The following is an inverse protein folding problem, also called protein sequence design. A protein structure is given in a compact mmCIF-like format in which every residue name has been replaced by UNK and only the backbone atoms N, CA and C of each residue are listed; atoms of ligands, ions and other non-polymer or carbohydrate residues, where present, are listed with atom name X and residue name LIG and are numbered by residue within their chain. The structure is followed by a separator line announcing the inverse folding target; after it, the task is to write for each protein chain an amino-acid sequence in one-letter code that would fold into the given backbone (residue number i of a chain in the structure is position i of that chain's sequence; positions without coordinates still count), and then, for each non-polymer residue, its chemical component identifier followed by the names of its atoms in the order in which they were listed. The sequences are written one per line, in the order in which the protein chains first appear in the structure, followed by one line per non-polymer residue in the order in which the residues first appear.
data_IF_587475902446
#
_entry.id   IF_587475902446
#
_cell.length_a   1.000
_cell.length_b   1.000
_cell.length_c   1.000
_cell.angle_alpha   90.00
_cell.angle_beta   90.00
_cell.angle_gamma   90.00
#
_symmetry.space_group_name_H-M   'P 1'
#
loop_
_entity.id
_entity.type
_entity.pdbx_description
1 polymer ?
#
# COMPACT_ATOMS: atom_id res chain seq x y z
N UNK A 1 -15.01 2.48 -10.77
CA UNK A 1 -14.04 1.46 -10.24
C UNK A 1 -14.00 1.34 -8.82
N UNK A 2 -14.12 -0.19 -8.42
CA UNK A 2 -13.58 -0.38 -7.03
C UNK A 2 -12.25 -1.48 -6.83
N UNK A 3 -11.29 -0.82 -6.35
CA UNK A 3 -10.22 -1.52 -6.20
C UNK A 3 -9.72 -1.50 -4.94
N UNK A 4 -9.01 -2.92 -4.58
CA UNK A 4 -8.26 -3.47 -2.76
C UNK A 4 -7.25 -2.99 -3.48
N UNK A 5 -6.24 -2.35 -2.03
CA UNK A 5 -4.44 -2.17 -1.62
C UNK A 5 -4.57 -3.46 -1.11
N UNK A 6 -3.43 -4.25 -1.47
CA UNK A 6 -2.99 -5.00 -0.61
C UNK A 6 -0.77 -4.99 -0.36
N UNK A 7 -0.94 -5.47 0.86
CA UNK A 7 0.80 -4.83 1.07
C UNK A 7 0.82 -5.76 2.47
N UNK A 8 2.08 -6.14 2.07
CA UNK A 8 2.57 -7.46 3.16
C UNK A 8 4.06 -7.00 3.68
N UNK A 9 4.34 -7.44 4.41
CA UNK A 9 6.18 -8.09 4.95
C UNK A 9 6.46 -9.31 4.97
N UNK A 10 7.63 -10.29 4.64
CA UNK A 10 7.69 -11.24 5.31
C UNK A 10 7.86 -11.94 6.67
N UNK A 11 8.29 -10.72 7.02
CA UNK A 11 8.63 -10.69 8.47
C UNK A 11 8.18 -9.11 9.78
N UNK A 12 7.62 -9.49 10.86
CA UNK A 12 7.30 -8.04 11.45
C UNK A 12 8.58 -7.65 12.15
N UNK A 13 9.71 -8.45 12.49
CA UNK A 13 11.14 -8.45 12.74
C UNK A 13 11.78 -7.21 12.28
N UNK A 14 12.60 -6.95 12.64
CA UNK A 14 14.20 -5.83 12.13
C UNK A 14 13.14 -4.30 11.76
N UNK A 15 11.91 -3.91 11.97
CA UNK A 15 11.56 -2.46 11.49
C UNK A 15 10.90 -2.85 10.07
N UNK A 16 10.33 -3.68 9.77
CA UNK A 16 9.53 -4.00 8.79
C UNK A 16 8.06 -3.74 8.69
N UNK A 17 7.54 -3.03 8.23
CA UNK A 17 6.43 -2.36 8.38
C UNK A 17 5.77 -2.51 6.87
N UNK A 18 4.69 -2.15 6.58
CA UNK A 18 3.86 -2.20 5.25
C UNK A 18 3.24 -0.51 4.68
N UNK A 19 3.68 0.70 5.53
CA UNK A 19 3.19 2.09 5.33
C UNK A 19 3.88 2.58 4.03
N UNK A 20 5.21 2.07 4.13
CA UNK A 20 5.91 2.49 2.95
C UNK A 20 5.02 1.98 1.97
N UNK A 21 4.70 0.96 1.42
CA UNK A 21 3.89 0.22 0.81
C UNK A 21 2.27 1.15 0.45
N UNK A 22 2.01 0.85 1.04
CA UNK A 22 0.37 1.39 1.50
C UNK A 22 0.63 3.12 0.79
N UNK A 23 1.69 3.79 1.82
CA UNK A 23 1.69 5.26 0.73
C UNK A 23 1.70 5.43 -0.04
N UNK A 24 2.38 4.81 -1.06
CA UNK A 24 3.20 4.72 -2.55
C UNK A 24 1.51 4.27 -2.99
N UNK A 25 1.26 3.53 -2.94
CA UNK A 25 -0.19 2.36 -3.54
C UNK A 25 -1.13 3.41 -3.55
N UNK A 26 -1.43 4.46 -2.14
CA UNK A 26 -2.50 5.30 -1.98
C UNK A 26 -2.75 6.62 -3.19
N UNK A 27 -1.35 7.08 -2.87
CA UNK A 27 -0.88 7.99 -3.89
C UNK A 27 -1.01 7.73 -5.10
N UNK A 28 -0.66 6.72 -5.70
CA UNK A 28 -0.90 6.14 -7.09
C UNK A 28 -2.35 6.31 -7.35
N UNK A 29 -2.88 4.95 -6.35
CA UNK A 29 -4.71 5.14 -7.04
C UNK A 29 -5.96 6.55 -7.07
N UNK A 30 -4.87 7.57 -5.83
CA UNK A 30 -5.88 8.63 -6.03
C UNK A 30 -5.48 9.18 -7.76
N UNK A 31 -3.97 9.64 -7.79
CA UNK A 31 -3.78 10.23 -8.91
C UNK A 31 -4.13 9.72 -10.13
N UNK A 32 -5.05 8.31 -9.90
CA UNK A 32 -5.14 7.21 -11.22
C UNK A 32 -7.10 7.24 -11.41
N UNK A 33 -7.55 7.59 -9.81
CA UNK A 33 -9.03 7.85 -10.05
C UNK A 33 -9.39 6.42 -9.78
N UNK A 34 -8.82 5.44 -8.88
CA UNK A 34 -9.40 4.15 -9.06
C UNK A 34 -9.69 4.22 -7.24
N UNK A 35 -9.67 4.76 -6.40
CA UNK A 35 -9.68 4.96 -4.74
C UNK A 35 -11.39 6.23 -4.64
#
# INVERSE_FOLDING_TARGET
MRVAIYARVSTKDKGQDTANQLHQLREFAERHGTI
#
